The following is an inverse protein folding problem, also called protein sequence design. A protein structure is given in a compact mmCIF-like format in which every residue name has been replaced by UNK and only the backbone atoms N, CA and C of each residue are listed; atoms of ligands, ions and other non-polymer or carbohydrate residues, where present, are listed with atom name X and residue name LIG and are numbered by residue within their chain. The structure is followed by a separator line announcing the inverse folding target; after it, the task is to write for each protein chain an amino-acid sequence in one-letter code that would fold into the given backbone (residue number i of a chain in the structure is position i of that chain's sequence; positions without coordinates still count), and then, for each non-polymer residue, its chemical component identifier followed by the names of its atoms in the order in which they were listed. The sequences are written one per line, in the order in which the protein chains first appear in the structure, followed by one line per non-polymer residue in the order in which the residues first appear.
data_IF_449869514929
#
_entry.id   IF_449869514929
#
_cell.length_a   1.000
_cell.length_b   1.000
_cell.length_c   1.000
_cell.angle_alpha   90.00
_cell.angle_beta   90.00
_cell.angle_gamma   90.00
#
_symmetry.space_group_name_H-M   'P 1'
#
loop_
_entity.id
_entity.type
_entity.pdbx_description
1 polymer ?
#
# COMPACT_ATOMS: atom_id res chain seq x y z
N UNK A 1 2.19 7.59 -24.12
CA UNK A 1 0.97 7.62 -24.52
C UNK A 1 0.43 8.35 -24.57
N UNK A 2 -0.55 9.04 -25.78
CA UNK A 2 -1.15 10.54 -26.04
C UNK A 2 -2.46 9.89 -25.70
N UNK A 3 -3.82 10.41 -25.14
CA UNK A 3 -5.01 10.02 -25.88
C UNK A 3 -5.41 10.35 -27.38
N UNK A 4 -6.40 9.63 -27.88
CA UNK A 4 -6.63 10.42 -29.10
C UNK A 4 -7.45 11.73 -29.64
N UNK A 5 -8.17 12.06 -27.97
CA UNK A 5 -8.77 13.56 -27.92
C UNK A 5 -7.07 14.82 -28.05
N UNK A 6 -6.25 14.03 -27.65
CA UNK A 6 -5.01 14.89 -27.57
C UNK A 6 -4.93 15.77 -26.41
N UNK A 7 -5.76 15.07 -24.91
CA UNK A 7 -6.40 16.03 -23.78
C UNK A 7 -4.93 15.56 -22.39
N UNK A 8 -4.76 14.17 -23.06
CA UNK A 8 -4.11 13.55 -21.49
C UNK A 8 -2.69 12.73 -22.45
N UNK A 9 -1.76 12.96 -21.58
CA UNK A 9 -0.56 12.70 -21.68
C UNK A 9 -0.35 11.32 -20.26
N UNK A 10 -0.18 9.98 -20.94
CA UNK A 10 0.16 9.16 -20.10
C UNK A 10 1.53 8.20 -20.08
N UNK A 11 1.87 8.09 -18.94
CA UNK A 11 3.31 7.94 -18.62
C UNK A 11 3.28 6.22 -19.09
N UNK A 12 4.33 5.38 -19.25
CA UNK A 12 4.42 3.99 -19.65
C UNK A 12 4.65 3.20 -18.24
N UNK A 13 4.31 3.47 -17.18
CA UNK A 13 4.53 2.59 -15.76
C UNK A 13 6.02 2.03 -15.65
N UNK A 14 6.92 2.24 -16.66
CA UNK A 14 8.22 1.55 -16.71
C UNK A 14 9.20 2.30 -15.96
N UNK A 15 9.26 3.85 -15.65
CA UNK A 15 9.76 4.96 -14.97
C UNK A 15 9.71 4.30 -13.78
N UNK A 16 11.18 4.50 -13.19
CA UNK A 16 11.23 4.76 -12.11
C UNK A 16 11.66 5.75 -10.47
N UNK A 17 11.62 6.71 -11.78
CA UNK A 17 11.63 8.22 -10.97
C UNK A 17 10.80 9.16 -11.52
N UNK A 18 10.64 9.96 -11.31
CA UNK A 18 9.80 11.37 -11.44
C UNK A 18 10.93 12.40 -11.94
N UNK A 19 10.43 13.49 -12.79
CA UNK A 19 10.92 13.92 -13.75
C UNK A 19 10.50 15.66 -13.47
N UNK A 20 11.34 17.00 -13.34
CA UNK A 20 10.94 17.96 -13.52
C UNK A 20 11.22 18.72 -14.84
N UNK A 21 10.26 19.35 -15.38
CA UNK A 21 10.34 19.79 -17.17
C UNK A 21 10.20 18.65 -18.16
N UNK A 22 9.91 17.75 -17.77
CA UNK A 22 9.46 16.82 -18.94
C UNK A 22 8.62 17.33 -19.92
N UNK A 23 9.34 17.24 -21.51
CA UNK A 23 8.81 18.16 -22.81
C UNK A 23 8.11 17.41 -23.24
N UNK A 24 6.64 17.80 -23.41
CA UNK A 24 5.92 17.19 -24.74
C UNK A 24 5.27 18.27 -25.84
N UNK A 25 6.76 18.05 -27.24
CA UNK A 25 6.15 18.61 -27.72
C UNK A 25 4.94 17.85 -28.76
N UNK A 26 4.01 19.22 -29.51
CA UNK A 26 2.87 19.53 -30.17
C UNK A 26 2.69 19.25 -31.24
N UNK A 27 2.58 18.79 -32.18
CA UNK A 27 2.86 18.90 -34.08
C UNK A 27 1.83 18.79 -34.74
N UNK A 28 1.12 19.53 -35.01
CA UNK A 28 -0.37 20.00 -36.06
C UNK A 28 -0.55 21.04 -37.06
N UNK A 29 0.09 20.45 -38.15
CA UNK A 29 0.21 20.98 -39.38
C UNK A 29 1.19 22.02 -39.54
N UNK A 30 1.28 23.26 -39.32
CA UNK A 30 2.12 24.15 -38.85
C UNK A 30 2.71 24.72 -37.76
N UNK A 31 1.69 24.17 -36.91
CA UNK A 31 1.36 25.13 -35.56
C UNK A 31 2.44 23.56 -34.80
N UNK A 32 3.19 24.24 -34.24
CA UNK A 32 3.98 23.97 -32.80
C UNK A 32 3.85 24.41 -31.67
N UNK A 33 3.78 23.80 -31.09
CA UNK A 33 3.68 24.18 -29.14
C UNK A 33 4.88 23.08 -28.96
N UNK A 34 5.41 23.55 -27.07
CA UNK A 34 5.93 22.48 -26.48
C UNK A 34 5.36 22.93 -24.81
N UNK A 35 5.22 21.96 -23.96
CA UNK A 35 4.25 21.74 -22.78
C UNK A 35 5.46 21.36 -22.06
N UNK A 36 5.91 21.85 -20.73
CA UNK A 36 6.41 21.31 -19.70
C UNK A 36 6.17 21.13 -18.97
N UNK A 37 5.74 19.46 -17.86
CA UNK A 37 5.48 19.04 -17.14
C UNK A 37 6.32 18.39 -15.83
N UNK A 38 5.54 18.32 -14.57
CA UNK A 38 6.96 17.89 -13.71
C UNK A 38 6.04 16.26 -13.41
N UNK A 39 6.61 15.35 -13.38
CA UNK A 39 6.25 14.20 -13.29
C UNK A 39 6.70 13.75 -11.83
N UNK A 40 5.65 13.30 -11.06
CA UNK A 40 6.07 13.12 -9.21
C UNK A 40 6.34 11.37 -9.20
N UNK A 41 7.00 11.15 -8.32
CA UNK A 41 6.74 9.68 -8.29
C UNK A 41 7.45 9.67 -6.80
N UNK A 42 6.74 8.28 -6.05
CA UNK A 42 7.11 7.82 -5.00
C UNK A 42 8.77 7.79 -4.91
N UNK A 43 8.95 8.70 -3.56
CA UNK A 43 10.35 7.89 -3.29
C UNK A 43 10.71 7.10 -2.33
N UNK A 44 11.62 5.60 -2.93
CA UNK A 44 11.58 4.57 -2.14
C UNK A 44 12.72 4.38 -1.25
N UNK A 45 13.12 3.74 -0.11
CA UNK A 45 12.12 2.61 -0.09
C UNK A 45 10.26 3.29 0.57
N UNK A 46 9.57 2.70 0.92
CA UNK A 46 7.74 3.45 1.47
C UNK A 46 8.22 3.13 2.39
N UNK A 47 7.34 4.44 3.40
CA UNK A 47 7.07 4.16 5.07
C UNK A 47 6.18 3.71 5.50
N UNK A 48 6.21 2.34 5.93
CA UNK A 48 5.30 1.81 6.78
C UNK A 48 4.87 2.24 8.47
N UNK A 49 4.20 2.25 8.57
CA UNK A 49 3.47 2.50 10.19
C UNK A 49 2.97 1.77 10.53
N UNK A 50 2.66 1.34 11.87
CA UNK A 50 1.88 0.45 12.32
C UNK A 50 1.18 1.00 13.68
N UNK A 51 0.01 1.32 13.73
CA UNK A 51 -0.07 1.66 15.51
C UNK A 51 0.21 1.35 16.68
N UNK A 52 -0.98 -0.34 16.99
CA UNK A 52 -0.18 -0.98 18.23
C UNK A 52 1.02 -1.96 16.92
N UNK A 53 2.18 -2.40 17.38
CA UNK A 53 2.99 -3.19 17.16
C UNK A 53 2.87 -4.40 18.08
N UNK A 54 2.60 -4.77 19.15
CA UNK A 54 1.74 -5.95 20.31
C UNK A 54 0.10 -6.12 20.24
N UNK A 55 0.17 -6.70 19.51
CA UNK A 55 -1.49 -7.08 19.89
C UNK A 55 -1.70 -7.98 20.69
N UNK A 56 -2.60 -7.42 21.97
CA UNK A 56 -3.29 -8.65 22.92
C UNK A 56 -4.50 -9.25 22.02
N UNK A 57 -4.74 -10.68 22.98
CA UNK A 57 -5.76 -11.44 23.12
C UNK A 57 -7.13 -10.88 23.30
N UNK A 58 -8.08 -10.71 22.50
CA UNK A 58 -9.23 -10.30 23.41
C UNK A 58 -10.30 -11.20 24.28
N UNK A 59 -10.16 -11.34 25.73
CA UNK A 59 -10.46 -12.02 26.47
C UNK A 59 -11.84 -12.19 25.99
N UNK A 60 -12.46 -13.69 27.15
CA UNK A 60 -13.60 -13.87 26.09
C UNK A 60 -14.04 -14.18 24.76
N UNK A 61 -13.69 -13.53 23.85
CA UNK A 61 -13.68 -13.21 22.18
C UNK A 61 -13.36 -14.59 21.74
N UNK A 62 -13.93 -15.32 21.31
CA UNK A 62 -13.49 -17.00 20.34
C UNK A 62 -14.35 -16.84 18.94
N UNK A 63 -13.42 -17.08 18.11
CA UNK A 63 -14.23 -17.69 16.96
C UNK A 63 -14.57 -19.03 16.84
N UNK A 64 -15.56 -19.58 15.80
CA UNK A 64 -15.80 -20.69 15.61
C UNK A 64 -14.12 -21.15 14.02
N UNK A 65 -13.83 -22.15 14.48
CA UNK A 65 -12.71 -23.00 14.04
C UNK A 65 -13.34 -23.44 12.64
N UNK A 66 -12.48 -22.66 11.84
CA UNK A 66 -12.77 -23.66 10.05
C UNK A 66 -12.87 -25.12 10.25
N UNK A 67 -13.29 -25.53 9.04
CA UNK A 67 -13.08 -27.13 8.52
C UNK A 67 -12.18 -27.94 8.75
N UNK A 68 -11.21 -27.02 8.40
CA UNK A 68 -9.76 -27.39 8.71
C UNK A 68 -9.25 -27.21 10.25
N UNK A 69 -9.62 -27.09 11.36
CA UNK A 69 -9.40 -27.30 12.53
C UNK A 69 -9.61 -28.41 13.21
N UNK A 70 -8.73 -29.70 12.14
CA UNK A 70 -8.47 -31.25 13.20
C UNK A 70 -8.23 -31.47 14.66
N UNK A 71 -9.22 -32.03 15.69
CA UNK A 71 -8.98 -31.79 16.85
C UNK A 71 -7.61 -33.34 16.65
N UNK A 72 -6.26 -32.83 16.80
CA UNK A 72 -5.49 -33.86 17.19
C UNK A 72 -5.42 -34.28 18.40
N UNK A 73 -6.23 -35.59 19.06
CA UNK A 73 -6.20 -36.16 20.46
C UNK A 73 -6.47 -35.56 21.69
N UNK A 74 -7.48 -35.94 22.37
CA UNK A 74 -7.57 -35.95 23.70
C UNK A 74 -9.43 -36.65 24.12
N UNK A 75 -9.09 -38.28 24.00
CA UNK A 75 -10.53 -38.43 24.81
C UNK A 75 -10.75 -38.06 25.96
N UNK A 76 -12.06 -38.37 26.19
CA UNK A 76 -13.00 -38.32 27.62
C UNK A 76 -13.77 -37.03 27.36
N UNK A 77 -14.88 -37.33 28.25
CA UNK A 77 -16.63 -36.91 27.66
C UNK A 77 -16.68 -35.82 29.37
N UNK A 78 -16.51 -34.50 28.98
CA UNK A 78 -17.28 -33.45 29.50
C UNK A 78 -17.83 -32.82 28.40
N UNK A 79 -19.46 -32.48 29.52
CA UNK A 79 -20.79 -32.57 28.62
C UNK A 79 -21.20 -30.96 27.67
N UNK A 80 -20.65 -30.68 26.97
CA UNK A 80 -21.61 -28.97 26.03
C UNK A 80 -21.37 -27.97 26.16
N UNK A 81 -20.37 -27.69 27.32
CA UNK A 81 -19.98 -26.79 27.46
C UNK A 81 -18.04 -26.56 26.52
N UNK A 82 -17.65 -27.84 26.63
CA UNK A 82 -15.82 -27.83 26.22
C UNK A 82 -16.16 -28.26 25.05
N UNK A 83 -17.38 -28.85 24.34
CA UNK A 83 -17.32 -29.26 23.14
C UNK A 83 -17.35 -28.42 22.09
N UNK A 84 -18.07 -27.15 22.92
CA UNK A 84 -18.18 -25.98 21.50
C UNK A 84 -16.73 -24.91 21.85
N UNK A 85 -15.84 -25.41 22.82
CA UNK A 85 -14.70 -24.95 22.55
C UNK A 85 -13.78 -25.68 22.07
N UNK A 86 -13.81 -27.01 21.57
CA UNK A 86 -12.65 -27.60 21.00
C UNK A 86 -12.68 -27.19 19.23
N UNK A 87 -13.89 -26.30 18.99
CA UNK A 87 -13.42 -25.73 17.55
C UNK A 87 -13.85 -24.79 17.72
N UNK A 88 -13.00 -23.72 18.35
CA UNK A 88 -12.90 -21.86 18.74
C UNK A 88 -11.35 -21.57 18.94
N UNK A 89 -10.69 -21.07 17.98
CA UNK A 89 -9.41 -20.16 17.40
C UNK A 89 -10.14 -19.12 18.81
N UNK A 90 -8.80 -18.41 19.16
CA UNK A 90 -8.46 -16.93 19.86
C UNK A 90 -8.68 -15.63 18.75
N UNK A 91 -8.67 -14.84 19.16
CA UNK A 91 -9.42 -13.40 18.87
C UNK A 91 -7.97 -12.35 19.08
N UNK A 92 -7.71 -11.81 18.48
CA UNK A 92 -6.23 -11.33 18.37
C UNK A 92 -6.72 -9.76 18.00
N UNK A 93 -6.67 -8.21 18.80
CA UNK A 93 -6.80 -6.78 18.43
C UNK A 93 -6.02 -6.93 16.88
N UNK A 94 -6.46 -5.52 16.56
CA UNK A 94 -6.05 -5.19 15.25
C UNK A 94 -5.69 -3.90 15.18
N UNK A 95 -4.74 -3.52 14.73
CA UNK A 95 -3.97 -2.49 14.67
C UNK A 95 -4.41 -1.74 13.04
N UNK A 96 -4.24 -0.66 12.71
CA UNK A 96 -4.02 0.25 11.65
C UNK A 96 -2.98 0.58 11.06
N UNK A 97 -2.63 -0.31 9.49
CA UNK A 97 -1.24 0.04 8.90
C UNK A 97 -1.25 1.13 8.04
N UNK A 98 -0.56 2.01 7.60
CA UNK A 98 -0.29 2.89 6.54
C UNK A 98 1.35 3.19 6.03
N UNK A 99 0.88 3.12 4.45
CA UNK A 99 2.15 3.17 3.61
C UNK A 99 2.22 4.42 3.53
N UNK A 100 2.89 5.29 3.33
CA UNK A 100 3.53 7.17 3.78
C UNK A 100 4.55 6.71 2.77
N UNK A 101 4.47 7.98 1.82
CA UNK A 101 5.94 8.12 0.70
C UNK A 101 5.87 9.71 0.95
N UNK A 102 7.21 9.98 0.38
CA UNK A 102 7.36 11.82 0.03
C UNK A 102 7.21 11.56 -1.68
N UNK A 103 6.94 12.36 -2.47
CA UNK A 103 6.42 12.54 -3.92
C UNK A 103 7.52 13.12 -4.63
N UNK A 104 8.89 13.30 -5.16
CA UNK A 104 9.68 13.73 -5.71
C UNK A 104 9.82 13.83 -7.45
N UNK A 105 9.94 14.61 -7.60
CA UNK A 105 10.57 15.02 -9.29
C UNK A 105 12.16 15.39 -9.21
N UNK A 106 12.88 14.97 -10.34
CA UNK A 106 14.23 14.90 -10.39
C UNK A 106 14.70 15.94 -11.82
N UNK A 107 15.73 16.76 -11.23
CA UNK A 107 16.06 17.83 -12.47
C UNK A 107 16.32 17.18 -13.58
N UNK A 108 16.26 17.70 -14.80
CA UNK A 108 16.66 17.02 -16.16
C UNK A 108 18.13 17.73 -16.57
N UNK A 109 18.31 18.22 -15.77
CA UNK A 109 19.95 18.93 -15.85
C UNK A 109 21.08 17.94 -15.40
N UNK A 110 20.27 16.89 -14.38
CA UNK A 110 21.13 15.92 -13.46
C UNK A 110 21.73 16.99 -12.43
N UNK A 111 21.00 17.83 -11.74
CA UNK A 111 20.88 18.57 -10.97
C UNK A 111 20.98 17.74 -9.49
N UNK A 112 21.29 17.69 -8.39
CA UNK A 112 21.29 16.99 -7.25
C UNK A 112 19.89 17.42 -6.24
N UNK A 113 19.33 18.10 -6.18
CA UNK A 113 18.42 18.83 -5.19
C UNK A 113 16.84 18.36 -6.37
N UNK A 114 16.05 17.30 -5.76
CA UNK A 114 15.00 17.01 -6.07
C UNK A 114 14.16 18.07 -5.41
N UNK A 115 13.07 18.35 -6.35
CA UNK A 115 11.98 18.62 -5.84
C UNK A 115 10.87 17.76 -4.87
N UNK A 116 10.18 18.28 -3.68
CA UNK A 116 9.05 17.73 -3.07
C UNK A 116 7.43 18.41 -3.46
N UNK A 117 6.67 17.60 -3.54
CA UNK A 117 5.10 17.36 -3.40
C UNK A 117 4.56 16.88 -2.22
N UNK A 118 3.87 17.89 -1.44
CA UNK A 118 3.98 19.16 -1.74
C UNK A 118 5.13 19.95 -1.04
N UNK A 119 6.00 19.48 -0.44
CA UNK A 119 7.03 19.57 0.21
C UNK A 119 7.77 18.69 1.30
N UNK A 120 9.47 19.15 1.74
CA UNK A 120 10.02 17.95 1.72
C UNK A 120 9.75 17.27 3.51
N UNK A 121 9.53 18.08 3.62
CA UNK A 121 8.21 17.31 5.51
C UNK A 121 6.99 16.37 5.45
N UNK A 122 6.65 16.64 4.31
CA UNK A 122 4.89 15.89 3.50
C UNK A 122 5.33 14.47 3.42
N UNK A 123 4.54 13.62 3.80
CA UNK A 123 4.11 12.43 3.54
C UNK A 123 2.67 12.12 3.30
N UNK A 124 2.56 11.29 2.04
CA UNK A 124 1.55 11.36 1.59
C UNK A 124 0.99 10.12 1.65
N UNK A 125 -0.79 9.80 2.07
CA UNK A 125 -1.19 7.87 2.03
C UNK A 125 -1.26 7.79 1.13
N UNK A 126 -0.11 6.64 0.62
CA UNK A 126 -0.32 5.38 -0.60
C UNK A 126 -1.01 4.17 -0.35
N UNK A 127 -1.78 4.06 0.89
CA UNK A 127 -1.93 2.44 1.70
C UNK A 127 -2.94 2.12 0.70
N UNK A 128 -3.95 2.72 0.04
CA UNK A 128 -4.83 2.41 -1.11
C UNK A 128 -4.35 1.79 -2.04
N UNK A 129 -3.11 2.45 -2.96
CA UNK A 129 -2.25 1.91 -4.11
C UNK A 129 -1.67 0.79 -3.96
N UNK A 130 -0.97 0.40 -2.40
CA UNK A 130 -0.28 -0.74 -2.06
C UNK A 130 -0.97 -2.36 -1.57
N UNK A 131 -2.23 -1.69 -1.49
CA UNK A 131 -3.04 -2.49 -0.36
C UNK A 131 -3.08 -4.22 -0.94
N UNK A 132 -2.79 -4.26 -2.51
CA UNK A 132 -2.54 -5.33 -2.83
C UNK A 132 -1.81 -6.14 -3.08
N UNK A 133 -0.66 -5.41 -2.77
CA UNK A 133 0.81 -6.15 -2.29
C UNK A 133 1.02 -6.34 -1.04
N UNK A 134 0.61 -5.42 0.23
CA UNK A 134 0.43 -6.16 1.50
C UNK A 134 0.23 -7.81 1.62
N UNK A 135 1.24 -7.78 2.23
CA UNK A 135 1.13 -9.42 2.89
C UNK A 135 1.17 -9.26 4.36
N UNK A 136 0.21 -10.26 4.92
CA UNK A 136 0.33 -10.26 6.66
C UNK A 136 1.36 -11.53 6.95
N UNK A 137 2.22 -11.76 7.44
CA UNK A 137 3.16 -13.17 7.53
C UNK A 137 2.26 -14.27 8.44
N UNK A 138 1.72 -14.01 9.25
CA UNK A 138 0.77 -14.93 10.43
C UNK A 138 -0.93 -14.51 10.27
N UNK A 139 -1.69 -14.69 9.52
CA UNK A 139 -2.87 -14.30 9.64
C UNK A 139 -3.83 -14.78 10.78
N UNK A 140 -2.81 -15.37 11.57
CA UNK A 140 -3.79 -15.82 13.23
C UNK A 140 -3.60 -14.98 14.09
N UNK A 141 -2.72 -13.80 13.79
CA UNK A 141 -2.22 -12.68 14.87
C UNK A 141 -2.81 -11.87 14.51
N UNK A 142 -3.12 -11.48 13.25
CA UNK A 142 -3.89 -10.21 12.58
C UNK A 142 -4.89 -10.37 11.99
#
# INVERSE_FOLDING_TARGET
QVSDACDAVFVGGKESRGARGARVDFWSRRLHASLRFTVWAPLLPLRVQLGDTALEQVRGWRLPGGPESSPAEAEEPGEEAERRARGCRPQYQRTALRVLAHFVAHPLDGGRHLAYLPGPDWLLDVTHLVAGQTRVQDPRVA
#
